data_IF_921314464036
#
_entry.id   IF_921314464036
#
_cell.length_a   1.000
_cell.length_b   1.000
_cell.length_c   1.000
_cell.angle_alpha   90.00
_cell.angle_beta   90.00
_cell.angle_gamma   90.00
#
_symmetry.space_group_name_H-M   'P 1'
#
loop_
_entity.id
_entity.type
_entity.pdbx_description
1 polymer ?
#
# COMPACT_ATOMS: atom_id res chain seq x y z
N UNK A 1 -3.15 11.07 -6.98
CA UNK A 1 -2.58 11.33 -5.69
C UNK A 1 -3.61 13.24 -5.65
N UNK A 2 -4.90 13.33 -6.78
CA UNK A 2 -5.19 15.44 -6.27
C UNK A 2 -5.62 15.63 -4.76
N UNK A 3 -6.30 14.69 -4.46
CA UNK A 3 -6.87 14.84 -2.91
C UNK A 3 -5.60 15.46 -1.72
N UNK A 4 -4.73 14.48 -1.94
CA UNK A 4 -3.64 14.50 -0.59
C UNK A 4 -3.00 16.12 -0.81
N UNK A 5 -2.42 15.88 -2.31
CA UNK A 5 -1.69 17.54 -2.70
C UNK A 5 -2.63 18.75 -2.28
N UNK A 6 -3.96 18.50 -2.45
CA UNK A 6 -4.92 19.83 -1.89
C UNK A 6 -4.70 19.98 -0.40
N UNK A 7 -5.05 18.76 0.36
CA UNK A 7 -4.76 18.39 1.79
C UNK A 7 -3.99 18.97 2.13
N UNK A 8 -2.66 19.03 1.78
CA UNK A 8 -1.46 19.32 2.36
C UNK A 8 -0.99 21.04 2.04
N UNK A 9 -2.20 21.00 1.07
CA UNK A 9 -1.40 22.69 0.27
C UNK A 9 -2.76 23.76 0.93
N UNK A 10 -3.75 23.23 1.59
CA UNK A 10 -4.83 24.00 2.04
C UNK A 10 -4.94 24.40 3.30
N UNK A 11 -4.58 23.69 4.16
CA UNK A 11 -4.74 23.40 5.55
C UNK A 11 -3.70 24.07 5.90
N UNK A 12 -3.21 25.10 6.81
CA UNK A 12 -1.97 25.99 7.31
C UNK A 12 -1.32 24.73 8.44
N UNK A 13 -2.09 23.93 9.04
CA UNK A 13 -1.51 22.79 10.39
C UNK A 13 -0.82 22.01 9.47
N UNK A 14 -1.02 21.46 7.88
CA UNK A 14 -0.19 20.32 7.59
C UNK A 14 1.64 21.13 7.51
N UNK A 15 2.00 20.08 8.07
CA UNK A 15 3.64 20.52 7.91
C UNK A 15 4.30 20.26 6.55
N UNK A 16 5.29 21.23 5.63
CA UNK A 16 5.55 21.19 5.17
C UNK A 16 6.17 20.68 4.35
N UNK A 17 6.70 19.22 5.12
CA UNK A 17 7.77 18.31 4.61
C UNK A 17 6.44 16.88 3.86
N UNK A 18 5.38 16.99 3.70
CA UNK A 18 4.20 16.22 3.45
C UNK A 18 4.15 16.74 1.72
N UNK A 19 4.28 17.76 1.54
CA UNK A 19 3.89 18.49 0.25
C UNK A 19 5.13 19.52 -0.18
N UNK A 20 6.44 19.58 0.02
CA UNK A 20 7.01 20.85 0.34
C UNK A 20 6.77 22.04 -0.75
N UNK A 21 7.15 23.43 -0.48
CA UNK A 21 6.95 24.57 -1.14
C UNK A 21 8.57 24.59 -2.23
N UNK A 22 9.26 24.03 -1.93
CA UNK A 22 10.16 23.73 -2.65
C UNK A 22 10.15 23.13 -4.02
N UNK A 23 10.36 23.83 -5.07
CA UNK A 23 9.65 22.91 -6.39
C UNK A 23 10.58 22.20 -6.74
N UNK A 24 12.13 21.77 -6.44
CA UNK A 24 12.84 20.57 -6.96
C UNK A 24 12.20 19.55 -5.68
N UNK A 25 12.67 19.57 -4.99
CA UNK A 25 11.66 18.37 -3.83
C UNK A 25 10.33 17.76 -4.28
N UNK A 26 9.40 18.78 -4.51
CA UNK A 26 7.98 18.27 -5.03
C UNK A 26 8.41 17.40 -5.96
N UNK A 27 8.89 18.09 -7.22
CA UNK A 27 8.67 17.95 -8.37
C UNK A 27 9.92 15.91 -8.46
N UNK A 28 10.17 15.88 -7.26
CA UNK A 28 11.05 14.14 -7.03
C UNK A 28 9.97 13.40 -6.36
N UNK A 29 8.60 14.12 -5.27
CA UNK A 29 7.83 13.51 -4.86
C UNK A 29 6.46 13.20 -5.45
N UNK A 30 6.30 14.07 -6.98
CA UNK A 30 5.45 13.97 -8.08
C UNK A 30 5.71 12.74 -8.62
N UNK A 31 7.28 12.19 -9.22
CA UNK A 31 7.57 11.76 -9.98
C UNK A 31 7.49 10.52 -9.29
N UNK A 32 7.57 10.09 -7.72
CA UNK A 32 7.14 8.85 -7.13
C UNK A 32 5.65 8.63 -7.11
N UNK A 33 4.77 9.73 -7.22
CA UNK A 33 3.20 9.70 -6.95
C UNK A 33 2.93 9.31 -8.42
N UNK A 34 3.08 9.63 -9.89
CA UNK A 34 3.29 9.40 -10.94
C UNK A 34 3.49 7.81 -11.10
N UNK A 35 4.97 7.65 -11.10
CA UNK A 35 5.08 6.02 -11.06
C UNK A 35 4.15 4.96 -10.42
N UNK A 36 4.12 5.61 -9.43
CA UNK A 36 3.01 4.23 -8.43
C UNK A 36 2.04 3.95 -9.15
N UNK A 37 0.51 5.00 -9.96
CA UNK A 37 -0.06 4.35 -10.54
C UNK A 37 0.01 3.44 -11.57
N UNK A 38 1.05 3.28 -12.35
CA UNK A 38 1.62 2.69 -13.41
C UNK A 38 1.92 1.27 -12.97
N UNK A 39 2.57 1.11 -11.44
CA UNK A 39 3.32 -0.04 -11.41
C UNK A 39 2.99 -0.38 -10.38
N UNK A 40 3.27 -0.01 -8.84
CA UNK A 40 2.85 -0.67 -7.64
C UNK A 40 1.57 -0.57 -7.13
N UNK A 41 0.59 0.46 -8.14
CA UNK A 41 -0.54 -0.08 -7.68
C UNK A 41 -1.13 -0.55 -8.54
N UNK A 42 -0.72 -0.29 -9.87
CA UNK A 42 -1.22 -1.61 -11.11
C UNK A 42 -1.24 -3.38 -10.79
N UNK A 43 0.15 -3.63 -9.92
CA UNK A 43 0.61 -4.35 -9.77
C UNK A 43 -0.62 -5.22 -8.26
N UNK A 44 -0.60 -4.25 -7.27
CA UNK A 44 -1.00 -4.90 -5.62
C UNK A 44 -2.35 -4.79 -6.48
N UNK A 45 -3.19 -3.69 -6.86
CA UNK A 45 -4.66 -3.76 -6.90
C UNK A 45 -4.95 -4.77 -7.63
N UNK A 46 -4.11 -5.76 -8.81
CA UNK A 46 -4.49 -6.27 -10.10
C UNK A 46 -4.31 -7.52 -9.11
N UNK A 47 -3.21 -7.72 -8.13
CA UNK A 47 -3.37 -8.76 -7.48
C UNK A 47 -4.37 -9.39 -6.55
N UNK A 48 -4.88 -8.22 -5.92
CA UNK A 48 -6.33 -8.27 -4.55
C UNK A 48 -7.37 -8.60 -5.66
N UNK A 49 -7.61 -7.91 -6.78
CA UNK A 49 -8.62 -7.97 -7.53
C UNK A 49 -9.26 -9.39 -7.83
N UNK A 50 -7.93 -10.06 -8.70
CA UNK A 50 -7.80 -11.54 -8.88
C UNK A 50 -7.64 -12.48 -7.75
N UNK A 51 -6.79 -12.79 -6.81
CA UNK A 51 -7.19 -13.22 -5.63
C UNK A 51 -7.74 -13.35 -4.69
N UNK A 52 -8.74 -12.08 -4.59
CA UNK A 52 -9.09 -11.80 -3.05
C UNK A 52 -10.83 -11.40 -3.09
N UNK A 53 -11.33 -10.77 -4.19
CA UNK A 53 -12.20 -9.89 -4.48
C UNK A 53 -13.14 -10.30 -5.49
N UNK A 54 -12.41 -10.83 -6.60
CA UNK A 54 -13.30 -11.55 -7.72
C UNK A 54 -13.98 -12.85 -7.29
N UNK A 55 -12.90 -13.91 -6.84
CA UNK A 55 -13.36 -14.95 -6.31
C UNK A 55 -14.55 -14.81 -5.04
N UNK A 56 -14.43 -13.75 -4.27
CA UNK A 56 -15.89 -13.28 -3.16
C UNK A 56 -16.80 -12.81 -3.61
N UNK A 57 -16.41 -12.43 -4.84
CA UNK A 57 -18.24 -11.73 -5.47
C UNK A 57 -18.46 -13.35 -6.63
N UNK A 58 -18.09 -13.91 -6.69
CA UNK A 58 -18.31 -15.04 -7.28
C UNK A 58 -17.96 -14.49 -9.10
N UNK A 59 -17.28 -13.36 -9.16
CA UNK A 59 -16.73 -13.25 -10.92
C UNK A 59 -15.36 -13.97 -10.81
N UNK A 60 -14.97 -14.21 -12.74
CA UNK A 60 -13.84 -14.90 -12.91
C UNK A 60 -12.41 -14.04 -12.68
N UNK A 61 -11.92 -15.32 -12.39
CA UNK A 61 -10.27 -14.82 -12.52
C UNK A 61 -9.26 -15.03 -13.11
N UNK A 62 -8.18 -14.36 -13.30
CA UNK A 62 -7.34 -14.94 -14.31
C UNK A 62 -5.93 -14.95 -13.71
N UNK A 63 -5.63 -15.88 -13.78
CA UNK A 63 -3.93 -16.63 -13.71
C UNK A 63 -3.37 -15.55 -14.12
N UNK A 64 -3.12 -15.59 -15.64
CA UNK A 64 -1.99 -15.19 -16.22
C UNK A 64 -1.99 -13.28 -16.03
N UNK A 65 -3.44 -13.31 -15.07
CA UNK A 65 -3.09 -11.37 -14.73
C UNK A 65 -2.52 -11.53 -13.15
N UNK A 66 -2.99 -12.31 -12.97
CA UNK A 66 -2.41 -12.69 -11.26
C UNK A 66 -0.92 -12.80 -11.49
N UNK A 67 -0.34 -13.40 -12.11
CA UNK A 67 1.33 -13.53 -12.45
C UNK A 67 2.05 -12.85 -12.87
N UNK A 68 1.09 -11.92 -13.69
CA UNK A 68 1.79 -10.16 -14.31
C UNK A 68 1.67 -9.56 -12.83
N UNK A 69 0.90 -9.10 -12.62
CA UNK A 69 -0.04 -8.64 -11.16
C UNK A 69 1.73 -8.44 -10.26
N UNK A 70 1.75 -10.10 -9.95
CA UNK A 70 2.99 -10.48 -8.58
C UNK A 70 4.20 -10.12 -9.35
N UNK A 71 4.57 -10.02 -10.92
CA UNK A 71 6.14 -9.80 -11.29
C UNK A 71 6.16 -8.50 -11.31
N UNK A 72 4.81 -7.62 -11.69
CA UNK A 72 4.80 -6.11 -11.50
C UNK A 72 5.24 -5.75 -9.79
N UNK A 73 4.59 -6.30 -9.13
CA UNK A 73 4.53 -5.82 -7.47
C UNK A 73 6.45 -6.43 -7.17
N UNK A 74 7.05 -7.50 -7.77
CA UNK A 74 7.86 -7.47 -7.04
C UNK A 74 9.13 -6.21 -7.88
N UNK A 75 9.21 -6.00 -9.03
CA UNK A 75 9.97 -5.11 -9.96
C UNK A 75 9.66 -4.15 -9.36
N UNK A 76 8.39 -3.37 -9.10
CA UNK A 76 8.03 -2.42 -7.82
C UNK A 76 8.76 -2.06 -6.75
N UNK A 77 8.93 -3.20 -5.99
CA UNK A 77 9.90 -3.31 -5.01
C UNK A 77 10.94 -2.97 -4.69
N UNK A 78 11.57 -3.80 -5.71
CA UNK A 78 12.95 -3.65 -6.41
C UNK A 78 13.28 -2.61 -6.74
N UNK A 79 12.76 -1.42 -7.46
CA UNK A 79 13.23 -0.04 -7.74
C UNK A 79 12.97 1.13 -6.50
N UNK A 80 12.03 0.94 -6.01
CA UNK A 80 11.66 1.84 -4.27
C UNK A 80 12.64 1.43 -3.66
N UNK A 81 13.20 0.08 -3.74
CA UNK A 81 14.61 -0.54 -2.68
C UNK A 81 15.81 0.33 -3.46
N UNK A 82 16.64 0.19 -4.82
CA UNK A 82 17.42 0.37 -5.66
C UNK A 82 17.38 2.12 -6.06
N UNK A 83 16.27 2.79 -6.19
CA UNK A 83 16.27 4.23 -6.36
C UNK A 83 16.02 5.14 -5.50
N UNK A 84 14.57 4.98 -4.27
CA UNK A 84 14.19 5.94 -3.48
C UNK A 84 14.45 5.55 -2.05
N UNK A 85 14.67 4.42 -1.45
CA UNK A 85 15.23 4.00 -0.38
C UNK A 85 16.92 4.34 -0.10
N UNK A 86 17.63 4.47 -1.11
CA UNK A 86 19.30 4.57 -1.23
C UNK A 86 20.60 4.66 0.34
N UNK A 87 20.80 4.09 0.61
CA UNK A 87 21.72 4.53 1.62
C UNK A 87 21.11 4.04 3.52
N UNK A 88 21.22 4.78 4.66
CA UNK A 88 20.95 4.56 5.55
C UNK A 88 19.41 5.84 5.80
N UNK A 89 18.80 5.64 4.36
CA UNK A 89 17.78 6.98 4.25
C UNK A 89 16.42 6.55 5.11
N UNK A 90 16.31 7.60 5.80
CA UNK A 90 15.07 7.27 6.76
C UNK A 90 13.50 6.92 6.41
N UNK A 91 13.43 8.06 5.39
CA UNK A 91 11.96 7.99 4.38
C UNK A 91 12.25 8.58 2.51
N UNK A 92 11.55 8.21 2.08
CA UNK A 92 11.46 8.02 0.86
C UNK A 92 12.80 9.19 0.32
N UNK A 93 13.30 9.36 -1.06
CA UNK A 93 14.09 10.30 -1.37
C UNK A 93 15.68 10.64 -0.31
N UNK A 94 15.73 9.89 0.39
CA UNK A 94 17.04 9.71 1.66
C UNK A 94 16.30 11.60 2.38
N UNK A 95 14.82 11.32 2.76
CA UNK A 95 13.93 12.78 3.62
C UNK A 95 14.51 12.32 5.04
N UNK A 96 14.93 13.24 6.15
CA UNK A 96 14.95 13.13 7.44
C UNK A 96 13.11 12.84 8.02
N UNK A 97 12.23 13.14 6.81
CA UNK A 97 11.20 13.21 7.28
C UNK A 97 10.14 12.70 6.21
N UNK A 98 8.98 11.92 6.16
CA UNK A 98 8.00 11.46 5.74
C UNK A 98 7.24 12.57 4.74
N UNK A 99 6.99 11.92 3.42
CA UNK A 99 6.02 12.83 2.48
C UNK A 99 5.01 12.39 2.20
N UNK A 100 4.03 12.79 1.17
CA UNK A 100 2.52 11.98 0.78
C UNK A 100 3.31 11.26 -0.22
N UNK A 101 4.66 10.64 -0.78
CA UNK A 101 5.19 9.55 -1.44
C UNK A 101 5.12 8.53 -0.20
N UNK A 102 5.66 8.74 0.62
CA UNK A 102 5.76 7.27 1.44
C UNK A 102 4.54 6.88 2.03
N UNK A 103 3.26 7.49 2.67
CA UNK A 103 1.98 7.21 2.74
C UNK A 103 1.35 6.54 1.80
N UNK A 104 1.53 7.12 0.34
CA UNK A 104 1.00 6.49 -0.67
C UNK A 104 1.44 5.09 -1.36
N UNK A 105 2.86 4.93 -1.02
CA UNK A 105 3.21 3.56 -1.02
C UNK A 105 3.13 2.39 -0.11
N UNK A 106 3.27 3.43 1.03
CA UNK A 106 3.08 2.02 2.18
C UNK A 106 1.53 1.64 2.21
N UNK A 107 0.87 2.39 2.09
CA UNK A 107 -0.72 1.69 2.11
C UNK A 107 -0.73 0.68 0.80
N UNK A 108 -0.39 1.45 -0.16
CA UNK A 108 -0.24 0.36 -1.13
C UNK A 108 -0.16 -1.19 -0.98
N UNK A 109 1.59 -0.93 -0.14
CA UNK A 109 2.26 -2.66 0.20
C UNK A 109 1.73 -3.03 1.38
N UNK A 110 1.00 -2.56 2.20
CA UNK A 110 0.08 -3.15 3.46
C UNK A 110 -1.13 -3.69 2.44
N UNK A 111 -1.53 -3.47 1.33
CA UNK A 111 -2.63 -4.07 0.66
C UNK A 111 -2.15 -5.92 0.45
N UNK A 112 -0.99 -6.37 0.47
CA UNK A 112 -0.12 -7.77 0.69
C UNK A 112 -0.81 -8.64 1.83
N UNK A 113 -0.59 -7.82 2.75
CA UNK A 113 -0.98 -8.08 4.31
C UNK A 113 -2.97 -8.93 4.53
N UNK A 114 -3.51 -8.87 3.43
CA UNK A 114 -4.91 -9.28 3.14
C UNK A 114 -4.31 -10.91 3.15
N UNK A 115 -3.27 -11.42 2.07
CA UNK A 115 -3.28 -12.66 2.04
C UNK A 115 -2.18 -13.47 2.99
N UNK A 116 -2.47 -13.12 3.87
CA UNK A 116 -1.32 -13.53 4.91
C UNK A 116 0.17 -13.36 5.10
N UNK A 117 0.66 -13.87 6.19
CA UNK A 117 1.67 -13.50 6.33
C UNK A 117 2.91 -14.66 5.23
N UNK A 118 2.94 -15.59 5.12
CA UNK A 118 3.55 -16.66 4.20
C UNK A 118 3.35 -16.09 2.99
N UNK A 119 1.92 -15.74 2.25
CA UNK A 119 1.90 -14.84 0.98
C UNK A 119 2.76 -13.21 1.05
N UNK A 120 2.73 -12.69 1.77
CA UNK A 120 3.16 -11.31 2.06
C UNK A 120 4.61 -11.36 2.50
N UNK A 121 5.44 -12.40 2.78
CA UNK A 121 6.87 -12.53 2.94
C UNK A 121 7.30 -13.25 1.86
N UNK A 122 6.70 -14.20 0.73
CA UNK A 122 6.89 -14.29 -0.77
C UNK A 122 7.48 -12.93 -1.49
N UNK A 123 6.89 -11.83 -0.90
CA UNK A 123 7.14 -10.42 -1.69
C UNK A 123 8.26 -9.90 -0.90
N UNK A 124 8.07 -9.77 0.50
CA UNK A 124 8.49 -8.82 1.16
C UNK A 124 10.04 -9.11 2.05
N UNK A 125 9.82 -10.47 2.39
CA UNK A 125 10.88 -11.52 2.80
C UNK A 125 12.45 -10.83 2.23
N UNK A 126 12.60 -10.92 1.01
CA UNK A 126 13.96 -10.56 0.45
C UNK A 126 14.49 -8.92 0.78
N UNK A 127 13.51 -8.09 1.06
CA UNK A 127 13.55 -7.02 1.05
C UNK A 127 13.29 -5.87 2.19
N UNK A 128 14.58 -6.27 3.10
CA UNK A 128 14.15 -5.73 4.36
C UNK A 128 14.24 -4.42 4.74
N UNK A 129 15.23 -3.73 4.01
CA UNK A 129 15.18 -1.96 3.69
C UNK A 129 13.28 -1.56 3.49
N UNK A 130 13.05 -2.20 2.86
CA UNK A 130 11.48 -2.14 2.91
C UNK A 130 10.98 -1.87 3.80
N UNK A 131 11.20 -3.13 4.69
CA UNK A 131 10.24 -3.24 5.65
C UNK A 131 10.56 -2.47 6.97
N UNK A 132 11.79 -2.16 6.92
CA UNK A 132 12.42 -1.23 8.29
C UNK A 132 12.16 0.61 7.85
N UNK A 133 11.83 0.57 6.38
CA UNK A 133 10.95 1.77 6.10
C UNK A 133 9.64 2.45 6.36
N UNK A 134 8.76 1.03 6.20
CA UNK A 134 7.44 1.00 6.80
C UNK A 134 7.13 1.36 7.71
N UNK A 135 8.40 0.60 8.71
CA UNK A 135 8.27 0.56 10.50
C UNK A 135 8.66 2.06 10.45
N UNK A 136 9.65 2.61 9.98
CA UNK A 136 9.74 4.25 10.58
C UNK A 136 8.38 5.05 9.52
N UNK A 137 7.86 4.50 8.66
CA UNK A 137 6.90 5.44 8.15
C UNK A 137 5.62 4.91 9.29
N UNK A 138 4.67 3.78 9.60
CA UNK A 138 4.15 3.67 10.52
C UNK A 138 4.39 4.11 11.84
N UNK A 139 5.76 4.24 12.76
CA UNK A 139 5.64 5.14 13.73
C UNK A 139 5.65 7.03 13.51
N UNK A 140 5.91 7.14 12.47
CA UNK A 140 5.69 8.27 11.88
C UNK A 140 4.30 9.38 12.16
N UNK A 141 3.60 8.18 11.59
CA UNK A 141 2.13 8.55 11.21
C UNK A 141 1.48 7.43 12.35
N UNK A 142 1.47 7.35 13.43
CA UNK A 142 1.00 6.49 14.70
C UNK A 142 0.43 7.63 15.73
N UNK A 143 -0.79 7.61 16.25
CA UNK A 143 -1.79 6.09 15.89
C UNK A 143 -2.77 5.91 14.67
N UNK A 144 -2.64 7.32 13.47
CA UNK A 144 -3.69 7.17 12.57
C UNK A 144 -3.17 5.41 11.71
N UNK A 145 -1.70 5.67 11.75
CA UNK A 145 -1.85 4.55 10.87
C UNK A 145 -2.71 2.87 11.25
N UNK A 146 -2.43 2.76 12.28
CA UNK A 146 -3.10 1.47 12.69
C UNK A 146 -4.37 1.54 12.40
N UNK A 147 -5.28 2.53 12.84
CA UNK A 147 -6.87 2.91 12.58
C UNK A 147 -6.95 3.02 11.48
N UNK A 148 -6.32 3.52 10.51
CA UNK A 148 -6.64 3.55 8.72
C UNK A 148 -6.18 1.86 7.97
N UNK A 149 -5.66 1.57 9.06
CA UNK A 149 -5.61 -0.24 8.39
C UNK A 149 -6.28 -1.20 8.85
N UNK A 150 -7.26 -0.76 10.55
CA UNK A 150 -7.90 -1.67 10.98
C UNK A 150 -8.70 -2.30 10.23
N UNK A 151 -9.90 -2.35 8.84
CA UNK A 151 -10.92 -3.15 8.38
C UNK A 151 -9.44 -4.49 7.45
N UNK A 152 -8.34 -3.94 7.13
CA UNK A 152 -7.49 -4.28 6.56
C UNK A 152 -6.82 -5.64 7.09
N UNK A 153 -6.84 -5.49 8.95
CA UNK A 153 -6.87 -6.36 9.57
C UNK A 153 -7.32 -7.34 9.50
N UNK A 154 -8.80 -6.73 9.99
CA UNK A 154 -9.76 -7.44 10.08
C UNK A 154 -10.20 -8.75 9.02
N UNK A 155 -10.26 -7.97 7.52
CA UNK A 155 -10.61 -8.84 6.30
C UNK A 155 -8.70 -10.31 6.38
N UNK A 156 -7.69 -9.94 6.32
CA UNK A 156 -6.81 -10.77 6.74
C UNK A 156 -7.35 -11.59 7.97
N UNK A 157 -7.23 -11.33 9.02
CA UNK A 157 -7.88 -12.67 9.82
C UNK A 157 -9.23 -13.01 9.60
N UNK A 158 -10.21 -12.95 9.13
CA UNK A 158 -11.10 -13.24 8.64
C UNK A 158 -10.80 -14.52 7.39
N UNK A 159 -10.30 -13.99 6.48
CA UNK A 159 -9.39 -15.23 5.75
C UNK A 159 -8.80 -16.22 5.92
N UNK A 160 -7.85 -15.80 7.66
CA UNK A 160 -7.34 -16.80 7.99
C UNK A 160 -7.77 -17.60 8.58
N UNK A 161 -9.35 -17.80 9.29
CA UNK A 161 -10.17 -18.75 9.44
C UNK A 161 -11.06 -18.90 8.85
N UNK A 162 -11.00 -18.82 7.21
CA UNK A 162 -11.59 -19.54 6.28
C UNK A 162 -10.98 -20.56 5.42
N UNK A 163 -9.62 -20.33 4.93
CA UNK A 163 -8.24 -21.63 4.73
C UNK A 163 -7.86 -22.26 5.52
N UNK A 164 -8.78 -22.54 6.67
CA UNK A 164 -8.73 -23.44 7.74
C UNK A 164 -10.67 -24.31 8.12
N UNK A 165 -11.25 -23.78 7.38
CA UNK A 165 -12.77 -24.24 7.10
C UNK A 165 -13.52 -24.06 6.03
N UNK A 166 -13.78 -24.88 5.23
CA UNK A 166 -14.76 -24.83 3.69
C UNK A 166 -16.07 -24.17 3.96
N UNK A 167 -16.25 -22.59 4.66
CA UNK A 167 -17.76 -22.00 4.16
C UNK A 167 -17.25 -20.56 3.81
N UNK A 168 -17.97 -19.60 2.73
CA UNK A 168 -17.93 -18.71 2.32
C UNK A 168 -18.08 -17.71 3.29
N UNK A 169 -17.29 -16.72 3.17
CA UNK A 169 -17.97 -15.59 3.61
C UNK A 169 -19.33 -14.88 3.68
N UNK A 170 -20.27 -14.71 5.23
CA UNK A 170 -21.20 -13.75 4.71
C UNK A 170 -20.67 -12.21 5.43
N UNK A 171 -20.64 -11.26 4.49
CA UNK A 171 -19.92 -10.13 4.85
C UNK A 171 -21.19 -9.67 6.24
N UNK A 172 -20.39 -8.99 7.43
CA UNK A 172 -21.79 -8.23 8.17
C UNK A 172 -21.70 -6.85 7.20
N UNK A 173 -23.74 -6.66 8.16
CA UNK A 173 -24.29 -5.84 7.84
C UNK A 173 -23.03 -3.93 7.75
N UNK A 174 -22.22 -4.46 8.09
CA UNK A 174 -21.94 -2.88 7.55
C UNK A 174 -20.43 -2.51 6.54
N UNK A 175 -20.18 -4.12 6.10
CA UNK A 175 -19.57 -3.83 4.80
C UNK A 175 -20.43 -3.54 3.67
N UNK A 176 -21.87 -3.89 3.67
CA UNK A 176 -23.04 -3.53 2.53
C UNK A 176 -23.42 -2.30 2.82
N UNK A 177 -22.93 -1.50 3.59
CA UNK A 177 -23.16 0.00 3.77
C UNK A 177 -21.78 0.74 3.03
N UNK A 178 -20.88 0.23 3.00
CA UNK A 178 -19.63 0.90 2.31
C UNK A 178 -19.72 0.87 0.96
N UNK A 179 -20.60 -0.20 -0.27
CA UNK A 179 -20.39 -0.08 -1.40
C UNK A 179 -21.91 1.12 -1.86
N UNK A 180 -22.12 1.22 -1.26
CA UNK A 180 -23.50 2.39 -1.61
C UNK A 180 -22.90 3.61 -1.59
N UNK A 181 -21.84 4.06 -1.83
CA UNK A 181 -21.05 5.32 -2.12
C UNK A 181 -20.04 5.31 -3.07
#
# INVERSE_FOLDING_TARGET
>A
HAILRYLASVFPGVADHWYPADLFTRAKIESILDWHHSNLRRGAATLVMHTALAPFLGLTTSHEAVKQAEKLVMQSLGVIESVWLKGDAKFLLGSPQPSIADLSLVCEIMQLEIFGDEVRDRFLGAHERILVWMDKVKKATSPHFEEAHELLFQVKKARMVQGSSSKAFEPSTKLKTASKL
#
